data_IF_889762480088
#
_entry.id   IF_889762480088
#
_cell.length_a   1.000
_cell.length_b   1.000
_cell.length_c   1.000
_cell.angle_alpha   90.00
_cell.angle_beta   90.00
_cell.angle_gamma   90.00
#
_symmetry.space_group_name_H-M   'P 1'
#
loop_
_entity.id
_entity.type
_entity.pdbx_description
1 polymer ?
#
# COMPACT_ATOMS: atom_id res chain seq x y z
N UNK A 1 34.14 17.10 -31.23
CA UNK A 1 32.98 16.42 -30.16
C UNK A 1 31.77 16.94 -31.47
N UNK A 2 30.38 16.18 -31.54
CA UNK A 2 29.52 15.98 -32.66
C UNK A 2 29.11 17.65 -32.66
N UNK A 3 28.42 18.28 -34.02
CA UNK A 3 27.57 19.62 -33.54
C UNK A 3 26.30 19.61 -33.21
N UNK A 4 25.93 18.20 -33.20
CA UNK A 4 24.25 17.79 -32.43
C UNK A 4 24.48 17.95 -31.24
N UNK A 5 25.17 17.62 -30.71
CA UNK A 5 25.45 17.70 -29.25
C UNK A 5 25.67 19.50 -28.48
N UNK A 6 26.40 19.88 -29.20
CA UNK A 6 26.03 21.50 -28.79
C UNK A 6 24.96 22.16 -28.96
N UNK A 7 24.07 21.76 -30.64
CA UNK A 7 22.96 22.40 -30.21
C UNK A 7 21.94 22.17 -29.58
N UNK A 8 21.78 20.83 -29.07
CA UNK A 8 20.89 20.21 -27.88
C UNK A 8 21.41 20.92 -26.55
N UNK A 9 22.30 21.29 -26.62
CA UNK A 9 22.97 22.09 -24.90
C UNK A 9 22.39 22.98 -25.01
N UNK A 10 23.11 23.36 -26.06
CA UNK A 10 22.11 25.45 -26.28
C UNK A 10 20.59 25.64 -26.33
N UNK A 11 20.00 24.44 -26.73
CA UNK A 11 18.47 24.37 -26.55
C UNK A 11 17.71 23.96 -25.46
N UNK A 12 18.58 24.06 -24.75
CA UNK A 12 18.64 23.71 -23.49
C UNK A 12 19.33 25.18 -21.77
N UNK A 13 19.72 26.10 -22.64
CA UNK A 13 20.17 27.26 -21.76
C UNK A 13 21.33 26.60 -21.13
N UNK A 14 22.48 25.57 -21.79
CA UNK A 14 23.39 25.45 -20.80
C UNK A 14 24.63 26.16 -22.03
N UNK A 15 25.09 26.95 -21.49
CA UNK A 15 26.22 27.56 -21.44
C UNK A 15 27.47 26.86 -22.30
N UNK A 16 28.03 26.76 -23.54
CA UNK A 16 29.07 25.65 -23.96
C UNK A 16 30.54 26.68 -23.18
N UNK A 17 30.19 27.69 -22.77
CA UNK A 17 31.93 27.97 -22.20
C UNK A 17 31.92 27.23 -21.06
N UNK A 18 32.03 25.87 -20.92
CA UNK A 18 32.41 25.26 -19.49
C UNK A 18 33.78 25.88 -19.69
N UNK A 19 34.17 26.73 -18.49
CA UNK A 19 35.20 27.04 -17.86
C UNK A 19 36.34 25.93 -18.15
N UNK A 20 37.12 25.63 -18.80
CA UNK A 20 38.59 25.05 -18.66
C UNK A 20 38.40 24.75 -16.59
N UNK A 21 38.82 23.82 -16.74
CA UNK A 21 39.01 23.41 -15.32
C UNK A 21 40.41 24.44 -14.91
N UNK A 22 40.63 25.24 -13.79
CA UNK A 22 41.88 25.73 -13.90
C UNK A 22 42.94 25.13 -13.76
N UNK A 23 44.55 25.32 -14.02
CA UNK A 23 45.35 24.59 -14.49
C UNK A 23 45.55 23.89 -12.67
N UNK A 24 45.56 24.63 -11.70
CA UNK A 24 45.61 24.12 -10.24
C UNK A 24 44.19 23.60 -9.46
N UNK A 25 43.78 21.96 -9.90
CA UNK A 25 42.97 21.34 -9.42
C UNK A 25 43.48 20.89 -8.67
N UNK A 26 42.91 20.81 -6.97
CA UNK A 26 43.15 19.82 -5.98
C UNK A 26 42.69 18.58 -6.23
N UNK A 27 43.01 17.10 -7.03
CA UNK A 27 42.13 16.41 -6.44
C UNK A 27 42.10 15.42 -4.77
N UNK A 28 40.90 15.99 -3.99
CA UNK A 28 40.41 15.70 -2.71
C UNK A 28 40.66 14.38 -2.87
N UNK A 29 41.37 13.41 -1.99
CA UNK A 29 41.67 12.18 -1.48
C UNK A 29 40.63 11.81 -1.73
N UNK A 30 39.88 10.86 -2.08
CA UNK A 30 38.62 9.71 -2.33
C UNK A 30 38.46 9.30 -1.20
N UNK A 31 36.92 10.03 -1.16
CA UNK A 31 36.47 10.15 0.61
C UNK A 31 35.79 8.79 0.58
N UNK A 32 35.55 8.02 -0.69
CA UNK A 32 35.27 6.57 -0.93
C UNK A 32 36.07 5.69 -0.93
N UNK A 33 35.98 4.99 0.06
CA UNK A 33 36.91 3.91 -0.28
C UNK A 33 36.14 2.42 -0.81
N UNK A 34 36.69 2.26 -1.81
CA UNK A 34 36.50 1.42 -3.08
C UNK A 34 36.16 0.16 -2.25
N UNK A 35 36.66 -0.58 -1.17
CA UNK A 35 37.00 -1.96 -1.01
C UNK A 35 35.62 -2.17 -0.01
N UNK A 36 34.57 -0.63 0.81
CA UNK A 36 33.44 -0.89 1.60
C UNK A 36 31.83 -0.84 0.54
N UNK A 37 32.42 -0.86 -1.07
CA UNK A 37 31.15 -0.17 -1.73
C UNK A 37 30.71 -1.70 -1.68
N UNK A 38 29.22 -1.61 -1.40
CA UNK A 38 28.44 -3.17 -1.62
C UNK A 38 27.88 -4.36 -1.27
N UNK A 39 29.17 -4.02 -0.33
CA UNK A 39 29.29 -5.84 0.95
C UNK A 39 27.54 -5.01 2.17
N UNK A 40 27.29 -4.18 1.78
CA UNK A 40 25.62 -4.50 2.77
C UNK A 40 24.23 -4.06 1.04
N UNK A 41 24.85 -4.16 0.13
CA UNK A 41 23.75 -4.28 -1.10
C UNK A 41 23.54 -5.59 -1.17
N UNK A 42 22.33 -6.37 -0.60
CA UNK A 42 21.47 -7.46 -0.91
C UNK A 42 21.64 -7.85 -2.25
N UNK A 43 22.26 -7.87 -3.39
CA UNK A 43 22.58 -8.51 -4.77
C UNK A 43 21.67 -9.30 -5.14
N UNK A 44 20.85 -10.19 -3.95
CA UNK A 44 20.29 -11.72 -4.46
C UNK A 44 18.83 -11.07 -5.05
N UNK A 45 18.78 -9.86 -4.55
CA UNK A 45 17.19 -9.01 -6.11
C UNK A 45 17.88 -9.06 -7.22
N UNK A 46 18.72 -8.81 -7.70
CA UNK A 46 19.31 -8.88 -9.01
C UNK A 46 18.67 -9.99 -9.53
N UNK A 47 19.03 -11.08 -9.28
CA UNK A 47 18.91 -12.65 -9.59
C UNK A 47 17.20 -12.82 -9.46
N UNK A 48 15.99 -11.19 -9.41
CA UNK A 48 14.45 -11.20 -10.31
C UNK A 48 15.02 -10.57 -11.22
N UNK A 49 15.57 -9.84 -11.91
CA UNK A 49 15.41 -9.25 -13.37
C UNK A 49 15.84 -10.34 -14.65
N UNK A 50 17.05 -11.05 -13.77
CA UNK A 50 17.26 -12.07 -15.76
C UNK A 50 16.11 -13.50 -15.36
N UNK A 51 15.23 -13.41 -14.51
CA UNK A 51 14.29 -14.32 -14.99
C UNK A 51 12.52 -14.39 -14.94
N UNK A 52 12.72 -12.88 -15.88
CA UNK A 52 11.43 -12.56 -16.27
C UNK A 52 10.83 -12.68 -17.74
N UNK A 53 12.00 -13.53 -18.83
CA UNK A 53 11.98 -13.86 -19.86
C UNK A 53 12.53 -15.22 -19.89
N UNK A 54 12.05 -16.24 -19.83
CA UNK A 54 12.43 -17.80 -20.55
C UNK A 54 11.57 -18.78 -19.97
N UNK A 55 9.94 -18.98 -20.77
CA UNK A 55 9.49 -20.14 -20.60
C UNK A 55 10.16 -20.82 -21.75
N UNK A 56 11.84 -21.58 -21.84
CA UNK A 56 12.45 -22.58 -22.19
C UNK A 56 13.68 -22.98 -21.23
N UNK A 57 13.61 -23.12 -20.71
CA UNK A 57 15.30 -24.07 -19.97
C UNK A 57 16.35 -24.52 -21.22
N UNK A 58 18.09 -24.40 -20.96
CA UNK A 58 18.19 -24.71 -19.50
C UNK A 58 19.67 -24.20 -19.69
N UNK A 59 20.36 -24.12 -18.51
CA UNK A 59 21.55 -24.53 -18.12
C UNK A 59 22.94 -24.36 -19.36
N UNK A 60 23.73 -23.41 -19.06
CA UNK A 60 25.26 -23.48 -19.40
C UNK A 60 25.93 -22.07 -18.81
N UNK A 61 26.82 -23.17 -17.50
CA UNK A 61 27.96 -22.32 -17.30
C UNK A 61 28.52 -22.09 -18.34
N UNK A 62 28.67 -20.93 -18.41
CA UNK A 62 30.04 -20.02 -19.08
C UNK A 62 30.42 -19.03 -18.94
N UNK A 63 31.82 -18.98 -18.29
CA UNK A 63 33.04 -18.43 -17.72
C UNK A 63 32.69 -16.67 -18.94
N UNK A 64 32.01 -16.08 -19.04
CA UNK A 64 32.34 -14.86 -18.93
C UNK A 64 31.87 -13.74 -18.22
N UNK A 65 32.85 -12.23 -17.98
CA UNK A 65 32.52 -11.19 -16.96
C UNK A 65 31.48 -10.46 -18.29
N UNK A 66 30.09 -10.28 -17.99
CA UNK A 66 29.63 -9.71 -18.22
C UNK A 66 29.62 -8.19 -18.53
N UNK A 67 30.12 -7.71 -19.49
CA UNK A 67 30.52 -6.19 -19.50
C UNK A 67 28.99 -5.38 -19.85
N UNK A 68 27.96 -6.01 -19.35
CA UNK A 68 26.82 -5.34 -20.01
C UNK A 68 26.90 -4.31 -18.37
N UNK A 69 27.36 -4.75 -17.15
CA UNK A 69 26.65 -3.87 -16.10
C UNK A 69 27.07 -2.30 -16.01
N UNK A 70 27.41 -1.80 -17.09
CA UNK A 70 27.33 -0.29 -17.47
C UNK A 70 26.55 0.23 -18.58
N UNK A 71 25.66 -0.78 -19.01
CA UNK A 71 24.73 -0.44 -20.26
C UNK A 71 23.67 0.72 -19.45
N UNK A 72 23.46 1.88 -19.83
CA UNK A 72 22.38 3.14 -19.47
C UNK A 72 20.85 2.19 -19.40
N UNK A 73 20.78 1.43 -19.97
CA UNK A 73 19.37 1.00 -19.82
C UNK A 73 19.35 0.08 -19.03
N UNK A 74 20.08 -0.33 -18.42
CA UNK A 74 20.47 -1.52 -16.69
C UNK A 74 19.98 -0.43 -15.49
N UNK A 75 20.48 1.15 -15.98
CA UNK A 75 21.19 2.08 -14.41
C UNK A 75 19.67 2.45 -14.38
N UNK A 76 18.72 2.52 -15.17
CA UNK A 76 17.42 3.65 -15.57
C UNK A 76 16.76 2.09 -14.64
N UNK A 77 16.53 1.06 -15.24
CA UNK A 77 16.00 0.03 -14.65
C UNK A 77 16.13 -0.49 -13.40
N UNK A 78 17.80 -0.58 -13.04
CA UNK A 78 17.88 -0.22 -11.21
C UNK A 78 17.28 0.45 -10.72
N UNK A 79 17.29 2.14 -10.78
CA UNK A 79 16.82 2.70 -10.79
C UNK A 79 15.44 3.09 -10.14
N UNK A 80 14.41 2.18 -11.20
CA UNK A 80 12.98 2.53 -11.08
C UNK A 80 12.82 1.50 -10.10
N UNK A 81 13.41 -0.06 -9.80
CA UNK A 81 12.92 -0.51 -8.99
C UNK A 81 13.56 -0.18 -7.08
N UNK A 82 14.41 0.64 -7.17
CA UNK A 82 14.66 0.98 -6.11
C UNK A 82 13.67 1.96 -5.71
N UNK A 83 13.21 2.98 -6.79
CA UNK A 83 12.24 3.81 -6.18
C UNK A 83 11.00 3.44 -6.18
N UNK A 84 10.58 2.03 -6.66
CA UNK A 84 9.63 1.55 -6.06
C UNK A 84 9.82 0.87 -4.95
N UNK A 85 10.90 -0.01 -4.36
CA UNK A 85 11.11 -0.23 -3.04
C UNK A 85 11.19 0.90 -2.26
N UNK A 86 11.73 1.69 -2.12
CA UNK A 86 11.68 2.91 -1.11
C UNK A 86 9.89 3.71 -1.18
N UNK A 87 9.38 2.81 -2.14
CA UNK A 87 8.07 3.70 -2.13
C UNK A 87 7.22 2.76 -1.41
N UNK A 88 7.50 1.68 -1.67
CA UNK A 88 6.70 -0.05 -1.25
C UNK A 88 7.21 -0.07 0.53
N UNK A 89 8.17 0.38 0.69
CA UNK A 89 8.80 0.30 2.31
C UNK A 89 8.42 1.87 2.78
N UNK A 90 8.10 2.73 2.12
CA UNK A 90 7.43 3.90 2.67
C UNK A 90 5.30 3.58 3.21
N UNK A 91 5.01 2.78 1.84
CA UNK A 91 4.10 2.61 2.46
C UNK A 91 3.81 1.21 3.47
N UNK A 92 4.53 0.14 3.53
CA UNK A 92 4.57 -0.52 4.94
C UNK A 92 4.68 -0.20 6.25
N UNK A 93 6.08 0.93 5.92
CA UNK A 93 5.96 1.51 7.34
C UNK A 93 4.61 2.35 7.68
N UNK A 94 3.98 2.90 6.79
CA UNK A 94 2.65 3.83 7.14
C UNK A 94 1.83 2.82 7.51
N UNK A 95 1.32 1.50 7.03
CA UNK A 95 0.71 0.98 7.65
C UNK A 95 1.00 0.29 9.01
N UNK A 96 2.17 -0.02 9.08
CA UNK A 96 2.43 -1.06 10.48
C UNK A 96 2.31 0.15 11.87
N UNK A 97 2.86 1.79 11.49
CA UNK A 97 2.30 2.77 12.03
C UNK A 97 1.11 2.77 12.68
N UNK A 98 -0.13 2.51 11.52
CA UNK A 98 -1.24 2.78 11.06
C UNK A 98 -2.04 1.48 12.19
N UNK A 99 -1.45 0.31 12.23
CA UNK A 99 -1.67 -0.39 12.63
C UNK A 99 -0.80 -0.73 14.61
N UNK A 100 0.04 -0.29 14.73
CA UNK A 100 0.59 0.12 15.87
C UNK A 100 -0.46 1.14 16.61
N UNK A 101 -1.09 1.88 16.16
CA UNK A 101 -1.95 3.26 16.79
C UNK A 101 -3.04 2.56 16.85
N UNK A 102 -3.82 1.84 16.00
CA UNK A 102 -5.29 0.87 16.44
C UNK A 102 -4.75 -0.15 17.28
N UNK A 103 -3.80 -0.55 17.60
CA UNK A 103 -3.81 -1.85 18.89
C UNK A 103 -3.20 -0.74 20.01
N UNK A 104 -2.80 0.23 19.78
CA UNK A 104 -2.72 0.97 21.21
C UNK A 104 -4.18 2.15 21.90
N UNK A 105 -4.64 2.34 20.74
CA UNK A 105 -5.78 2.65 20.98
C UNK A 105 -7.08 1.42 22.10
N UNK A 106 -6.57 0.45 21.06
CA UNK A 106 -7.83 -0.81 21.75
C UNK A 106 -6.89 -1.14 22.88
N UNK A 107 -5.89 -1.32 23.44
CA UNK A 107 -5.19 -1.71 24.69
C UNK A 107 -5.63 -0.55 25.79
N UNK A 108 -4.97 0.92 25.34
CA UNK A 108 -5.17 1.77 26.60
C UNK A 108 -6.07 2.80 26.32
N UNK A 109 -6.67 3.05 25.32
CA UNK A 109 -7.74 3.93 24.68
C UNK A 109 -8.59 3.93 25.17
N UNK A 110 -9.38 5.07 25.69
CA UNK A 110 -10.71 5.22 26.56
C UNK A 110 -11.50 4.90 25.05
N UNK A 111 -12.87 4.66 25.90
CA UNK A 111 -14.16 4.31 25.16
C UNK A 111 -14.82 4.87 23.92
N UNK A 112 -14.26 6.29 24.22
CA UNK A 112 -14.27 7.36 23.15
C UNK A 112 -13.49 6.92 21.99
N UNK A 113 -12.43 6.80 22.23
CA UNK A 113 -11.62 6.56 21.06
C UNK A 113 -12.19 5.17 20.17
N UNK A 114 -12.81 4.52 21.34
CA UNK A 114 -12.75 3.11 20.44
C UNK A 114 -13.89 3.35 19.30
N UNK A 115 -14.86 4.22 20.33
CA UNK A 115 -16.33 4.13 19.52
C UNK A 115 -15.77 5.01 18.11
N UNK A 116 -14.80 5.93 17.87
CA UNK A 116 -14.48 6.62 17.34
C UNK A 116 -13.73 6.00 16.01
N UNK A 117 -13.20 4.71 16.58
CA UNK A 117 -12.83 3.94 15.40
C UNK A 117 -13.35 2.78 14.78
N UNK A 118 -14.72 2.47 15.29
CA UNK A 118 -15.81 2.20 14.81
C UNK A 118 -16.23 2.82 13.65
N UNK A 119 -16.66 4.33 14.27
CA UNK A 119 -17.13 5.40 13.09
C UNK A 119 -16.26 5.34 11.77
N UNK A 120 -14.76 5.46 12.19
CA UNK A 120 -14.19 5.44 10.82
C UNK A 120 -14.04 3.86 9.98
N UNK A 121 -14.33 3.08 10.56
CA UNK A 121 -13.98 1.53 10.21
C UNK A 121 -15.63 1.36 9.31
N UNK A 122 -16.55 1.87 10.08
CA UNK A 122 -18.07 1.72 9.37
C UNK A 122 -17.95 3.04 8.30
N UNK A 123 -17.56 4.37 7.88
CA UNK A 123 -17.32 4.98 6.60
C UNK A 123 -16.73 4.70 5.71
N UNK A 124 -15.26 4.05 6.30
CA UNK A 124 -14.47 3.29 5.03
C UNK A 124 -15.19 2.00 4.50
N UNK A 125 -15.75 1.27 5.47
CA UNK A 125 -16.69 0.25 4.26
C UNK A 125 -17.51 0.86 4.10
N UNK A 126 -18.28 1.86 3.99
CA UNK A 126 -19.58 2.22 3.38
C UNK A 126 -19.09 2.32 2.00
N UNK A 127 -17.30 3.34 1.59
CA UNK A 127 -17.18 3.65 1.11
C UNK A 127 -17.15 2.76 -0.26
N UNK A 128 -16.23 2.21 0.44
CA UNK A 128 -15.67 0.58 -0.58
C UNK A 128 -16.81 0.18 -1.01
N UNK A 129 -17.89 0.07 -0.16
CA UNK A 129 -19.30 -0.93 -1.14
C UNK A 129 -20.22 -0.12 -1.89
N UNK A 130 -19.88 1.33 -1.70
CA UNK A 130 -19.78 2.24 -2.73
C UNK A 130 -19.48 2.15 -3.93
N UNK A 131 -17.85 1.90 -3.81
CA UNK A 131 -16.81 2.31 -5.28
C UNK A 131 -17.17 1.18 -5.77
N UNK A 132 -17.26 -0.02 -5.38
CA UNK A 132 -17.96 -1.59 -5.84
C UNK A 132 -19.17 -2.21 -6.28
N UNK A 133 -20.22 -0.92 -6.41
CA UNK A 133 -21.55 -1.08 -6.54
C UNK A 133 -22.39 -1.74 -5.26
N UNK A 134 -21.85 -2.60 -4.90
CA UNK A 134 -22.11 -3.81 -3.73
C UNK A 134 -23.66 -2.87 -2.28
N UNK A 135 -23.90 -3.98 -2.19
CA UNK A 135 -24.96 -3.87 -1.16
C UNK A 135 -24.78 -2.72 0.15
N UNK A 136 -25.72 -2.03 0.40
CA UNK A 136 -25.95 -1.03 1.47
C UNK A 136 -25.25 -1.10 3.00
N UNK A 137 -24.37 -0.33 3.03
CA UNK A 137 -24.05 -1.03 4.94
C UNK A 137 -24.96 -0.33 5.87
N UNK A 138 -25.88 -1.30 7.21
CA UNK A 138 -25.93 -0.74 8.20
C UNK A 138 -26.31 0.70 8.79
N UNK A 139 -27.52 1.77 8.55
CA UNK A 139 -27.21 3.00 9.12
C UNK A 139 -27.25 3.17 10.03
N UNK A 140 -26.33 2.58 11.23
CA UNK A 140 -25.89 2.79 12.34
C UNK A 140 -25.03 3.13 12.39
N UNK A 141 -24.04 3.78 12.91
CA UNK A 141 -22.78 4.36 12.25
C UNK A 141 -21.41 3.18 12.94
N UNK A 142 -21.87 2.78 13.81
CA UNK A 142 -21.04 1.60 14.41
C UNK A 142 -21.32 0.52 13.89
N UNK A 143 -22.01 0.41 13.17
CA UNK A 143 -21.91 -1.32 12.34
C UNK A 143 -21.34 -1.25 11.35
N UNK A 144 -20.70 -2.22 11.22
CA UNK A 144 -20.09 -2.56 9.67
C UNK A 144 -20.77 -3.37 8.93
N UNK A 145 -22.07 -4.10 9.39
CA UNK A 145 -22.67 -4.92 8.65
C UNK A 145 -23.79 -4.80 7.66
N UNK A 146 -24.37 -5.46 6.06
CA UNK A 146 -24.66 -5.22 5.39
C UNK A 146 -26.57 -4.65 5.63
N UNK A 147 -26.78 -4.17 5.16
CA UNK A 147 -27.77 -3.68 5.67
C UNK A 147 -29.05 -5.12 4.75
N UNK A 148 -29.95 -5.63 5.50
CA UNK A 148 -31.14 -6.47 4.89
C UNK A 148 -31.13 -5.60 3.40
N UNK A 149 -31.82 -6.66 2.20
CA UNK A 149 -32.63 -5.80 0.93
C UNK A 149 -34.21 -5.31 1.63
N UNK A 150 -34.16 -3.69 1.52
CA UNK A 150 -35.74 -3.32 1.65
C UNK A 150 -35.49 -2.07 3.16
N UNK A 151 -34.33 -2.57 3.56
CA UNK A 151 -33.52 -2.11 5.18
C UNK A 151 -32.95 -0.88 4.91
N UNK A 152 -32.55 -0.34 5.86
CA UNK A 152 -31.43 0.68 5.35
C UNK A 152 -30.44 -0.25 6.59
N UNK A 153 -31.23 -1.06 7.66
CA UNK A 153 -30.43 -1.41 8.70
C UNK A 153 -30.34 -3.54 8.27
N UNK A 154 -29.21 -3.70 8.96
CA UNK A 154 -28.77 -4.82 9.23
C UNK A 154 -29.40 -5.72 10.23
N UNK A 155 -29.48 -7.24 10.19
CA UNK A 155 -30.52 -8.44 10.72
C UNK A 155 -29.93 -8.24 12.59
N UNK A 156 -28.71 -7.11 12.93
CA UNK A 156 -28.57 -7.04 14.15
C UNK A 156 -29.63 -5.62 14.70
N UNK A 157 -29.56 -4.99 13.32
CA UNK A 157 -30.18 -3.39 13.60
C UNK A 157 -31.79 -3.15 13.39
N UNK A 158 -32.30 -4.15 12.79
CA UNK A 158 -33.92 -4.66 11.93
C UNK A 158 -34.75 -3.83 12.77
N UNK A 159 -34.30 -4.15 14.22
CA UNK A 159 -35.42 -3.34 15.30
C UNK A 159 -35.73 -1.58 15.04
N UNK A 160 -34.57 -1.21 14.17
CA UNK A 160 -34.24 0.30 14.42
C UNK A 160 -35.13 0.78 13.30
N UNK A 161 -35.71 -0.31 12.60
CA UNK A 161 -36.53 0.10 11.06
C UNK A 161 -38.04 0.43 11.25
N UNK A 162 -38.44 2.06 11.11
CA UNK A 162 -39.90 1.84 11.60
C UNK A 162 -40.44 1.26 10.75
N UNK A 163 -40.09 1.00 9.36
CA UNK A 163 -41.04 0.47 8.02
C UNK A 163 -40.77 -1.33 8.69
N UNK A 164 -39.78 -1.83 9.55
CA UNK A 164 -39.80 -3.19 9.60
C UNK A 164 -40.58 -3.84 10.76
N UNK A 165 -41.79 -4.35 10.21
CA UNK A 165 -42.80 -5.29 11.09
C UNK A 165 -42.74 -6.50 11.70
N UNK A 166 -41.88 -7.20 10.91
CA UNK A 166 -41.77 -8.66 10.91
C UNK A 166 -40.40 -9.18 11.82
N UNK A 167 -39.81 -8.07 12.67
CA UNK A 167 -38.20 -8.34 13.47
C UNK A 167 -38.92 -7.66 15.16
N UNK A 168 -38.96 -8.26 16.09
CA UNK A 168 -38.75 -7.85 17.15
C UNK A 168 -37.47 -8.24 18.02
N UNK A 169 -36.86 -7.58 19.05
CA UNK A 169 -35.76 -7.91 20.21
C UNK A 169 -36.66 -8.75 21.10
N UNK A 170 -35.87 -9.75 21.20
CA UNK A 170 -36.03 -10.80 22.92
C UNK A 170 -35.75 -9.80 23.87
N UNK A 171 -36.62 -9.66 24.87
CA UNK A 171 -36.43 -9.20 25.84
C UNK A 171 -35.28 -10.18 26.88
N UNK A 172 -35.77 -11.35 26.84
CA UNK A 172 -34.39 -12.37 27.37
C UNK A 172 -33.08 -12.06 27.28
N UNK A 173 -32.57 -12.12 26.20
CA UNK A 173 -31.31 -12.43 24.99
C UNK A 173 -31.26 -11.28 24.39
N UNK A 174 -31.94 -10.46 24.13
CA UNK A 174 -31.08 -9.14 22.89
C UNK A 174 -31.16 -9.56 21.78
N UNK A 175 -31.71 -10.66 21.23
CA UNK A 175 -31.46 -11.10 19.96
C UNK A 175 -32.81 -11.16 19.03
N UNK A 176 -32.37 -10.05 17.77
CA UNK A 176 -33.51 -10.54 17.22
C UNK A 176 -34.61 -11.32 16.56
N UNK A 177 -35.48 -11.49 16.49
CA UNK A 177 -36.31 -12.96 15.72
C UNK A 177 -37.83 -12.55 15.04
N UNK A 178 -37.70 -13.29 14.29
CA UNK A 178 -39.32 -12.78 13.73
C UNK A 178 -40.41 -12.82 14.47
N UNK A 179 -41.41 -11.85 14.70
CA UNK A 179 -42.33 -11.54 15.66
C UNK A 179 -43.33 -12.78 15.42
N UNK A 180 -43.42 -13.64 14.06
CA UNK A 180 -44.39 -14.80 14.12
C UNK A 180 -43.96 -16.03 14.86
N UNK A 181 -42.55 -15.89 15.26
CA UNK A 181 -41.62 -17.43 15.78
C UNK A 181 -41.42 -16.78 17.61
N UNK A 182 -41.48 -17.61 18.29
CA UNK A 182 -40.56 -17.72 19.66
C UNK A 182 -38.99 -17.42 19.07
N UNK A 183 -38.79 -17.26 20.15
CA UNK A 183 -37.15 -16.91 20.59
C UNK A 183 -36.28 -18.15 20.57
N UNK A 184 -35.43 -18.54 19.21
CA UNK A 184 -35.31 -19.83 18.93
C UNK A 184 -34.12 -19.95 19.87
N UNK A 185 -33.29 -18.89 20.52
CA UNK A 185 -32.70 -19.33 21.68
C UNK A 185 -32.65 -19.45 23.06
N UNK A 186 -34.07 -18.92 23.31
CA UNK A 186 -34.47 -18.83 24.70
C UNK A 186 -35.80 -19.90 24.70
N UNK A 187 -36.51 -20.27 23.39
CA UNK A 187 -37.65 -20.67 23.51
C UNK A 187 -38.41 -20.72 23.88
N UNK A 188 -38.80 -18.99 24.56
CA UNK A 188 -39.81 -18.14 24.59
C UNK A 188 -39.86 -16.90 23.56
#
# INVERSE_FOLDING_TARGET
>A
MSSALHALLQANGIDPNIFDPPETYEVSPSVVDSDELFSSFDTNQHNLIQNRDDDNSPLTNDDEPNDSITSPENYVQLRQLYLKTIRDENKINGFEEGRRRIENIAREGSLKDLETLFKQKHIWQSQINALSGSRIICANESCVFEAVPGSKFCVNHIHQDPNQNFFVQCQKCGRNHSKMSICHFCGS
#
